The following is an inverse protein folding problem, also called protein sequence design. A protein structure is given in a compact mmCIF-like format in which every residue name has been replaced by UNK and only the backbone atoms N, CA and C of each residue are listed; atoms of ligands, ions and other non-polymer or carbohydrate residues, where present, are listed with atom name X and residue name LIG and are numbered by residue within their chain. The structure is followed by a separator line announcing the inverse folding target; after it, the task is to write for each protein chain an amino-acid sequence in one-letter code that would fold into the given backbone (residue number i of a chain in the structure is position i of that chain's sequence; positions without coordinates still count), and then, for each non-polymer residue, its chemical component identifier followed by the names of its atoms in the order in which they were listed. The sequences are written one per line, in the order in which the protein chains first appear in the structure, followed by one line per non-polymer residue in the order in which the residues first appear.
data_IF_233334587045
#
_entry.id   IF_233334587045
#
_cell.length_a   1.000
_cell.length_b   1.000
_cell.length_c   1.000
_cell.angle_alpha   90.00
_cell.angle_beta   90.00
_cell.angle_gamma   90.00
#
_symmetry.space_group_name_H-M   'P 1'
#
loop_
_entity.id
_entity.type
_entity.pdbx_description
1 polymer ?
#
# COMPACT_ATOMS: atom_id res chain seq x y z
N UNK A 1 -32.42 3.67 5.30
CA UNK A 1 -31.32 4.77 5.47
C UNK A 1 -30.18 4.29 4.42
N UNK A 2 -29.73 4.48 3.12
CA UNK A 2 -29.02 3.90 2.00
C UNK A 2 -27.82 4.67 2.50
N UNK A 3 -27.02 4.39 3.33
CA UNK A 3 -25.85 4.87 3.44
C UNK A 3 -24.43 4.57 2.31
N UNK A 4 -24.68 4.99 1.16
CA UNK A 4 -23.44 4.51 0.54
C UNK A 4 -22.24 5.09 0.63
N UNK A 5 -21.26 4.84 0.75
CA UNK A 5 -20.11 4.91 1.58
C UNK A 5 -19.47 6.18 0.90
N UNK A 6 -19.09 7.62 1.71
CA UNK A 6 -18.56 8.52 0.99
C UNK A 6 -17.99 8.46 -0.10
N UNK A 7 -17.08 9.11 -0.82
CA UNK A 7 -16.03 9.50 -1.88
C UNK A 7 -15.15 9.96 -0.90
N UNK A 8 -14.92 9.88 0.34
CA UNK A 8 -13.62 10.25 1.39
C UNK A 8 -12.76 8.96 1.07
N UNK A 9 -12.92 7.69 0.85
CA UNK A 9 -12.23 6.78 0.96
C UNK A 9 -11.24 6.98 0.08
N UNK A 10 -11.24 7.31 -1.07
CA UNK A 10 -10.09 8.28 -1.79
C UNK A 10 -9.35 9.79 -1.99
N UNK A 11 -10.06 10.11 -1.28
CA UNK A 11 -9.38 11.81 -0.83
C UNK A 11 -8.22 12.16 -0.56
N UNK A 12 -6.98 11.72 -1.53
CA UNK A 12 -5.61 12.13 -1.76
C UNK A 12 -5.64 13.28 -1.17
N UNK A 13 -5.05 13.76 -0.19
CA UNK A 13 -4.94 15.32 0.43
C UNK A 13 -4.01 15.73 -0.64
N UNK A 14 -4.18 17.13 -1.16
CA UNK A 14 -2.86 17.69 -2.54
C UNK A 14 -1.48 17.31 -1.60
N UNK A 15 -1.24 17.78 -0.69
CA UNK A 15 0.16 16.86 0.08
C UNK A 15 0.54 15.70 -0.21
N UNK A 16 -0.79 15.02 -0.23
CA UNK A 16 -0.58 13.34 -0.94
C UNK A 16 -0.48 13.22 -1.82
N UNK A 17 -1.23 14.03 -2.76
CA UNK A 17 -0.63 13.57 -4.03
C UNK A 17 0.46 14.20 -4.71
N UNK A 18 1.28 15.40 -4.00
CA UNK A 18 2.34 15.81 -4.42
C UNK A 18 3.44 14.55 -4.12
N UNK A 19 3.45 13.98 -2.44
CA UNK A 19 4.57 12.94 -2.27
C UNK A 19 4.17 11.65 -3.20
N UNK A 20 2.82 11.52 -3.77
CA UNK A 20 2.99 10.22 -4.65
C UNK A 20 3.25 10.33 -5.39
N UNK A 21 3.20 11.72 -6.96
CA UNK A 21 3.97 12.28 -7.72
C UNK A 21 5.75 11.79 -7.96
N UNK A 22 6.34 12.63 -6.79
CA UNK A 22 7.59 12.29 -6.59
C UNK A 22 7.91 11.09 -5.87
N UNK A 23 7.63 10.16 -5.57
CA UNK A 23 7.64 8.71 -5.59
C UNK A 23 7.21 8.28 -6.84
N UNK A 24 6.80 8.28 -7.73
CA UNK A 24 6.56 7.50 -8.69
C UNK A 24 7.45 8.08 -9.81
N UNK A 25 7.64 9.53 -10.00
CA UNK A 25 9.31 10.11 -10.18
C UNK A 25 10.15 9.13 -10.49
N UNK A 26 10.67 8.79 -9.34
CA UNK A 26 11.35 7.84 -8.68
C UNK A 26 11.58 6.48 -8.83
N UNK A 27 10.11 5.88 -9.14
CA UNK A 27 10.04 4.44 -9.24
C UNK A 27 10.25 4.18 -10.91
N UNK A 28 9.78 5.53 -11.70
CA UNK A 28 10.01 5.24 -13.40
C UNK A 28 11.09 5.67 -13.96
N UNK A 29 11.91 6.61 -12.72
CA UNK A 29 12.83 7.11 -13.84
C UNK A 29 14.03 5.70 -14.49
N UNK A 30 14.43 4.45 -14.16
CA UNK A 30 15.13 3.76 -14.70
C UNK A 30 14.46 3.07 -15.72
N UNK A 31 13.31 2.95 -16.01
CA UNK A 31 12.47 3.18 -17.00
C UNK A 31 12.69 3.98 -18.26
N UNK A 32 12.45 5.03 -17.60
CA UNK A 32 12.50 6.62 -18.50
C UNK A 32 14.06 6.23 -18.96
N UNK A 33 14.96 6.34 -18.10
CA UNK A 33 16.20 5.98 -18.79
C UNK A 33 16.42 5.08 -19.59
N UNK A 34 16.14 3.57 -19.70
CA UNK A 34 15.79 2.48 -20.58
C UNK A 34 15.32 3.22 -21.92
N UNK A 35 14.27 4.13 -22.01
CA UNK A 35 13.67 4.09 -23.15
C UNK A 35 14.34 5.60 -24.04
N UNK A 36 15.31 6.49 -23.25
CA UNK A 36 15.63 7.73 -23.68
C UNK A 36 16.86 7.95 -23.50
N UNK A 37 17.86 7.07 -22.80
CA UNK A 37 19.17 7.37 -22.76
C UNK A 37 20.39 6.57 -23.28
N UNK A 38 19.75 5.87 -24.62
CA UNK A 38 20.59 5.30 -25.34
C UNK A 38 20.95 6.33 -26.66
N UNK A 39 20.52 7.41 -25.97
CA UNK A 39 21.05 8.06 -27.55
C UNK A 39 22.14 9.57 -27.02
N UNK A 40 23.36 9.12 -26.08
CA UNK A 40 24.04 10.13 -25.43
C UNK A 40 23.58 11.27 -24.88
N UNK A 41 22.87 11.93 -25.12
CA UNK A 41 22.09 13.27 -24.45
C UNK A 41 21.64 12.95 -22.73
N UNK A 42 21.99 13.46 -21.72
CA UNK A 42 21.55 13.36 -20.58
C UNK A 42 20.31 13.98 -20.29
N UNK A 43 20.01 13.08 -19.94
CA UNK A 43 18.26 12.84 -19.51
C UNK A 43 18.08 14.17 -18.90
N UNK A 44 17.09 15.17 -19.16
CA UNK A 44 16.40 16.58 -18.56
C UNK A 44 15.61 15.80 -17.43
N UNK A 45 16.00 15.97 -16.42
CA UNK A 45 15.16 15.98 -15.27
C UNK A 45 13.50 16.30 -15.40
N UNK A 46 13.63 17.40 -16.08
CA UNK A 46 12.23 17.79 -16.63
C UNK A 46 11.31 16.91 -17.58
N UNK A 47 11.96 16.20 -18.39
CA UNK A 47 11.43 15.07 -19.11
C UNK A 47 10.86 14.27 -18.27
N UNK A 48 11.49 13.48 -17.37
CA UNK A 48 11.29 12.62 -16.48
C UNK A 48 10.13 12.71 -15.77
N UNK A 49 9.74 14.25 -15.46
CA UNK A 49 8.79 14.73 -14.54
C UNK A 49 7.39 14.45 -15.39
N UNK A 50 7.60 15.15 -16.65
CA UNK A 50 6.80 14.88 -17.48
C UNK A 50 5.95 13.40 -18.07
N UNK A 51 7.04 12.54 -18.22
CA UNK A 51 6.45 11.11 -18.59
C UNK A 51 6.02 10.33 -17.59
N UNK A 52 6.51 10.80 -16.03
CA UNK A 52 5.82 10.10 -14.81
C UNK A 52 4.59 10.80 -14.55
N UNK A 53 4.48 12.09 -14.67
CA UNK A 53 2.96 12.58 -14.83
C UNK A 53 2.02 12.30 -15.95
N UNK A 54 2.87 11.79 -17.17
CA UNK A 54 2.25 11.29 -18.51
C UNK A 54 1.42 9.82 -18.04
N UNK A 55 2.62 9.09 -17.31
CA UNK A 55 1.78 7.81 -17.20
C UNK A 55 0.50 8.21 -15.93
N UNK A 56 0.76 8.82 -14.82
CA UNK A 56 -0.19 9.29 -14.03
C UNK A 56 -0.89 9.46 -14.62
N UNK A 57 -1.42 10.42 -15.82
CA UNK A 57 -2.69 10.80 -15.97
C UNK A 57 -3.81 9.83 -16.86
N UNK A 58 -4.61 9.99 -17.09
CA UNK A 58 -6.29 9.78 -17.63
C UNK A 58 -5.52 9.33 -19.23
N UNK A 59 -4.61 10.04 -19.92
CA UNK A 59 -4.41 10.12 -21.20
C UNK A 59 -3.28 9.71 -21.73
N UNK A 60 -2.91 8.62 -20.65
CA UNK A 60 -1.57 8.24 -20.67
C UNK A 60 -1.50 6.95 -22.26
N UNK A 61 -2.54 6.76 -22.54
CA UNK A 61 -2.66 5.59 -24.11
C UNK A 61 -1.97 5.92 -25.19
N UNK A 62 -2.01 7.24 -25.46
CA UNK A 62 -1.19 7.50 -26.42
C UNK A 62 0.26 7.63 -26.82
N UNK A 63 0.70 7.92 -25.37
CA UNK A 63 2.36 8.21 -25.27
C UNK A 63 2.83 7.32 -24.48
N UNK A 64 2.03 6.36 -24.24
CA UNK A 64 2.74 4.78 -24.10
C UNK A 64 2.64 4.19 -25.37
N UNK A 65 2.35 4.36 -26.40
CA UNK A 65 2.02 3.62 -28.03
C UNK A 65 3.49 2.72 -27.93
N UNK A 66 4.51 3.15 -27.84
CA UNK A 66 5.73 2.53 -28.02
C UNK A 66 5.93 1.60 -26.86
N UNK A 67 5.63 1.62 -26.04
CA UNK A 67 5.77 0.50 -24.86
C UNK A 67 4.87 -0.49 -24.93
N UNK A 68 3.41 0.03 -25.61
CA UNK A 68 2.53 -0.83 -25.99
C UNK A 68 3.41 -2.35 -27.21
N UNK A 69 3.87 -1.27 -28.27
CA UNK A 69 4.37 -2.61 -29.34
C UNK A 69 5.45 -3.22 -28.90
N UNK A 70 6.42 -2.73 -27.68
CA UNK A 70 7.48 -3.30 -27.36
C UNK A 70 6.87 -4.90 -26.56
N UNK A 71 5.67 -4.27 -25.87
CA UNK A 71 5.42 -5.49 -24.90
C UNK A 71 4.46 -6.41 -25.74
N UNK A 72 4.24 -5.60 -26.83
CA UNK A 72 2.98 -6.67 -27.46
C UNK A 72 1.64 -6.92 -27.37
N UNK A 73 1.48 -5.59 -26.36
CA UNK A 73 0.01 -5.78 -25.34
C UNK A 73 -1.29 -5.45 -26.49
N UNK A 74 -2.80 -5.64 -26.47
CA UNK A 74 -3.47 -5.24 -27.59
C UNK A 74 -4.68 -4.63 -26.57
N UNK A 75 -5.47 -3.73 -27.55
CA UNK A 75 -6.96 -3.54 -27.46
C UNK A 75 -6.98 -3.75 -25.72
N UNK A 76 -8.01 -4.07 -24.91
CA UNK A 76 -8.16 -4.19 -23.51
C UNK A 76 -7.13 -4.45 -22.70
N UNK A 77 -6.04 -5.57 -23.33
CA UNK A 77 -4.98 -6.39 -22.29
C UNK A 77 -4.02 -5.04 -21.99
N UNK A 78 -3.72 -3.96 -22.87
CA UNK A 78 -3.22 -2.93 -22.35
C UNK A 78 -3.78 -1.94 -21.80
N UNK A 79 -4.85 -1.50 -21.90
CA UNK A 79 -5.52 -0.47 -21.06
C UNK A 79 -5.72 -0.90 -19.72
N UNK A 80 -6.36 -1.99 -19.51
CA UNK A 80 -6.64 -3.11 -18.01
C UNK A 80 -5.13 -3.22 -17.04
N UNK A 81 -4.37 -3.43 -18.01
CA UNK A 81 -2.87 -3.79 -18.04
C UNK A 81 -1.93 -2.64 -17.06
N UNK A 82 -2.17 -1.67 -17.55
CA UNK A 82 -1.55 0.22 -17.45
C UNK A 82 -2.63 0.66 -16.48
N UNK A 83 -3.38 0.39 -16.49
CA UNK A 83 -4.54 1.09 -15.41
C UNK A 83 -4.45 0.51 -13.67
N UNK A 84 -4.38 -1.26 -14.12
CA UNK A 84 -3.52 -1.96 -12.90
C UNK A 84 -1.94 -1.79 -12.15
N UNK A 85 -1.38 -1.60 -13.44
CA UNK A 85 0.48 -0.72 -12.97
C UNK A 85 0.31 0.61 -12.14
N UNK A 86 -0.45 1.33 -12.75
CA UNK A 86 -0.68 2.46 -11.89
C UNK A 86 -1.40 2.36 -10.69
N UNK A 87 -2.08 1.12 -10.40
CA UNK A 87 -2.76 0.79 -9.10
C UNK A 87 -1.94 0.76 -8.68
N UNK A 88 -0.56 -0.37 -8.70
CA UNK A 88 0.11 -0.85 -8.43
C UNK A 88 1.21 -0.02 -7.86
N UNK A 89 1.78 0.90 -8.44
CA UNK A 89 2.49 2.18 -8.35
C UNK A 89 2.07 3.01 -6.81
N UNK A 90 1.15 3.52 -6.90
CA UNK A 90 -0.01 3.79 -5.97
C UNK A 90 0.06 2.99 -4.91
N UNK A 91 -0.76 1.90 -4.60
CA UNK A 91 -0.39 0.98 -3.37
C UNK A 91 0.89 0.83 -2.86
N UNK A 92 1.89 0.71 -3.47
CA UNK A 92 3.45 0.65 -3.34
C UNK A 92 3.62 1.70 -2.75
N UNK A 93 3.59 2.99 -3.23
CA UNK A 93 3.44 4.46 -1.82
C UNK A 93 3.11 3.91 -0.86
N UNK A 94 1.58 4.23 -1.23
CA UNK A 94 0.21 4.49 0.35
C UNK A 94 1.06 2.71 1.09
N UNK A 95 1.67 1.46 0.88
CA UNK A 95 1.74 0.91 1.76
C UNK A 95 3.24 1.46 2.46
N UNK A 96 4.28 1.89 1.09
CA UNK A 96 5.36 2.43 2.57
C UNK A 96 4.79 3.85 3.16
N UNK A 97 3.93 4.91 3.15
CA UNK A 97 3.66 5.89 4.01
C UNK A 97 2.70 4.91 5.54
N UNK A 98 2.18 3.87 4.96
CA UNK A 98 1.61 2.92 5.96
C UNK A 98 2.42 2.28 7.41
N UNK A 99 3.37 1.39 6.72
CA UNK A 99 4.40 0.77 7.32
C UNK A 99 5.12 1.51 8.59
N UNK A 100 5.24 3.36 8.24
CA UNK A 100 5.38 4.21 9.55
C UNK A 100 4.44 4.31 10.38
N UNK A 101 2.98 3.74 10.26
CA UNK A 101 2.03 3.91 11.21
C UNK A 101 1.96 2.71 11.55
N UNK A 102 1.76 1.35 11.08
CA UNK A 102 1.87 0.01 11.57
C UNK A 102 2.48 -0.34 12.24
N UNK A 103 3.99 0.44 12.12
CA UNK A 103 5.27 -0.14 13.36
C UNK A 103 5.32 0.88 14.62
N UNK A 104 4.43 1.22 13.97
CA UNK A 104 4.24 2.38 15.81
C UNK A 104 3.02 1.52 16.73
N UNK A 105 2.29 0.77 16.39
CA UNK A 105 1.01 0.52 16.81
C UNK A 105 1.71 -0.40 18.01
N UNK A 106 2.88 -1.22 17.84
CA UNK A 106 2.79 -2.14 18.94
C UNK A 106 3.63 -1.67 20.12
N UNK A 107 4.47 -0.88 20.20
CA UNK A 107 5.08 0.08 20.90
C UNK A 107 3.88 1.23 21.25
N UNK A 108 3.00 1.83 21.23
CA UNK A 108 2.12 2.04 21.49
C UNK A 108 1.10 1.87 22.39
N UNK A 109 0.68 0.14 21.64
CA UNK A 109 0.11 -1.11 22.47
C UNK A 109 0.80 -1.18 24.29
N UNK A 110 1.94 -1.00 24.26
CA UNK A 110 3.00 -1.46 25.29
C UNK A 110 3.08 -0.40 26.29
N UNK A 111 2.91 1.19 25.87
CA UNK A 111 3.31 2.56 26.43
C UNK A 111 1.47 2.92 27.26
N UNK A 112 0.44 2.22 26.84
CA UNK A 112 -0.61 2.43 27.57
C UNK A 112 -0.67 2.35 29.21
N UNK A 113 -1.15 3.73 29.77
CA UNK A 113 -1.15 3.47 31.25
C UNK A 113 -2.94 3.06 31.52
N UNK A 114 -2.55 1.80 32.44
CA UNK A 114 -3.44 1.29 32.61
C UNK A 114 -3.51 1.50 34.39
N UNK A 115 -5.04 1.97 34.57
CA UNK A 115 -5.76 2.06 35.86
C UNK A 115 -4.97 0.92 36.98
N UNK A 116 -4.68 1.26 37.94
CA UNK A 116 -4.07 0.87 39.19
C UNK A 116 -3.56 -0.62 38.80
N UNK A 117 -3.43 -1.50 39.84
CA UNK A 117 -2.77 -2.80 39.54
C UNK A 117 -3.75 -3.71 38.96
N UNK A 118 -3.40 -4.40 37.58
CA UNK A 118 -4.26 -5.42 36.78
C UNK A 118 -4.05 -6.46 37.97
N UNK A 119 -4.90 -7.53 38.26
CA UNK A 119 -4.79 -8.86 38.32
C UNK A 119 -3.85 -9.91 37.64
N UNK A 120 -3.46 -10.87 37.50
CA UNK A 120 -2.56 -11.93 36.80
C UNK A 120 -3.16 -12.22 35.82
N UNK A 121 -4.65 -12.90 35.88
CA UNK A 121 -5.44 -13.47 34.28
C UNK A 121 -5.63 -11.90 33.65
N UNK A 122 -6.16 -10.86 33.78
CA UNK A 122 -6.07 -10.17 32.95
C UNK A 122 -4.75 -9.27 32.65
N UNK A 123 -3.58 -9.65 32.94
CA UNK A 123 -2.41 -8.93 32.84
C UNK A 123 -1.78 -10.33 31.58
N UNK A 124 -2.23 -11.00 31.58
CA UNK A 124 -1.91 -12.56 30.75
C UNK A 124 -2.80 -12.46 29.22
N UNK A 125 -3.88 -12.39 29.68
CA UNK A 125 -4.96 -11.74 28.45
C UNK A 125 -4.80 -11.10 27.83
N UNK A 126 -3.64 -9.70 28.36
CA UNK A 126 -3.35 -8.64 27.50
C UNK A 126 -2.52 -8.70 26.73
N UNK A 127 -1.36 -9.91 27.66
CA UNK A 127 -0.43 -9.82 26.56
C UNK A 127 -0.50 -10.83 25.20
N UNK A 128 -1.46 -11.95 25.77
CA UNK A 128 -1.96 -13.06 24.42
C UNK A 128 -2.86 -12.62 23.68
N UNK A 129 -3.53 -11.12 23.62
CA UNK A 129 -4.51 -10.49 22.79
C UNK A 129 -3.24 -9.69 22.26
N UNK A 130 -2.47 -9.00 23.27
CA UNK A 130 -1.11 -7.92 21.88
C UNK A 130 -0.58 -8.61 21.02
N UNK A 131 0.34 -10.01 21.57
CA UNK A 131 0.85 -10.63 20.68
C UNK A 131 -0.01 -11.41 19.52
N UNK A 132 -1.00 -11.64 19.53
CA UNK A 132 -2.04 -11.53 18.22
C UNK A 132 -2.17 -10.75 17.55
N UNK A 133 -2.52 -9.47 17.95
CA UNK A 133 -2.27 -8.48 17.25
C UNK A 133 -0.95 -7.86 16.18
N UNK A 134 -0.24 -7.90 16.91
CA UNK A 134 1.00 -8.21 16.12
C UNK A 134 1.26 -9.30 15.10
N UNK A 135 1.12 -10.36 15.02
CA UNK A 135 1.20 -11.42 14.58
C UNK A 135 0.63 -11.01 13.35
N UNK A 136 -1.04 -10.87 13.12
CA UNK A 136 -1.94 -10.85 12.23
C UNK A 136 -1.33 -9.12 11.53
N UNK A 137 -0.80 -8.01 12.35
CA UNK A 137 -0.43 -7.56 11.51
C UNK A 137 0.58 -7.05 10.40
N UNK A 138 1.46 -8.73 10.98
CA UNK A 138 2.86 -8.59 10.33
C UNK A 138 2.62 -9.35 9.58
N UNK A 139 1.35 -10.73 9.41
CA UNK A 139 0.71 -11.08 8.47
C UNK A 139 0.40 -10.16 7.12
N UNK A 140 -0.63 -9.58 7.73
CA UNK A 140 -1.35 -8.87 6.46
C UNK A 140 -0.10 -7.73 5.65
N UNK A 141 1.37 -7.15 6.15
CA UNK A 141 2.07 -6.34 5.83
C UNK A 141 2.95 -7.36 5.03
N UNK A 142 3.26 -8.38 5.32
CA UNK A 142 4.16 -9.72 4.55
C UNK A 142 3.21 -10.09 3.26
N UNK A 143 2.22 -9.71 3.26
CA UNK A 143 1.14 -10.48 2.21
C UNK A 143 0.86 -9.40 0.84
N UNK A 144 1.00 -8.70 1.71
CA UNK A 144 1.19 -6.77 1.02
C UNK A 144 2.49 -6.90 0.16
N UNK A 145 3.92 -7.64 0.78
CA UNK A 145 4.89 -6.75 0.21
C UNK A 145 5.28 -8.21 -0.70
N UNK A 146 4.53 -9.27 -0.56
CA UNK A 146 4.94 -10.33 -0.88
C UNK A 146 4.29 -10.18 -2.87
N UNK A 147 2.79 -9.23 -2.62
CA UNK A 147 2.25 -9.14 -3.91
C UNK A 147 3.18 -8.24 -4.66
N UNK A 148 2.86 -6.80 -3.90
CA UNK A 148 4.48 -5.99 -4.97
C UNK A 148 5.51 -6.30 -5.17
N UNK A 149 6.32 -7.40 -4.06
CA UNK A 149 7.27 -7.96 -4.72
C UNK A 149 7.53 -8.50 -6.26
N UNK A 150 6.18 -9.09 -6.44
CA UNK A 150 5.99 -9.44 -8.21
C UNK A 150 6.07 -8.34 -9.36
N UNK A 151 5.41 -6.85 -8.60
CA UNK A 151 5.58 -5.85 -9.75
C UNK A 151 7.40 -5.56 -9.57
N UNK A 152 7.88 -5.54 -8.15
CA UNK A 152 9.73 -4.88 -8.23
C UNK A 152 10.36 -6.26 -9.02
N UNK A 153 9.96 -7.51 -8.61
CA UNK A 153 10.70 -8.69 -9.98
C UNK A 153 10.81 -8.07 -11.38
N UNK A 154 9.60 -7.95 -11.60
CA UNK A 154 9.08 -7.93 -12.91
C UNK A 154 9.90 -7.27 -13.71
N UNK A 155 9.60 -5.39 -12.88
CA UNK A 155 10.10 -4.32 -13.05
C UNK A 155 11.38 -4.08 -13.54
N UNK A 156 12.26 -4.55 -12.27
CA UNK A 156 13.40 -4.94 -12.12
C UNK A 156 14.27 -5.67 -13.29
N UNK A 157 13.84 -6.81 -13.97
CA UNK A 157 14.25 -7.55 -15.31
C UNK A 157 13.90 -6.69 -16.69
N UNK A 158 12.79 -5.94 -16.87
CA UNK A 158 12.63 -5.15 -17.76
C UNK A 158 13.78 -4.06 -17.73
N UNK A 159 14.01 -3.56 -16.52
CA UNK A 159 15.09 -2.00 -16.63
C UNK A 159 16.16 -2.61 -16.84
N UNK A 160 16.59 -3.69 -16.02
CA UNK A 160 18.27 -4.17 -15.78
C UNK A 160 18.75 -5.09 -17.10
N UNK A 161 17.75 -6.13 -17.24
CA UNK A 161 17.71 -7.22 -18.75
C UNK A 161 17.24 -6.86 -19.89
N UNK A 162 16.42 -5.97 -19.60
CA UNK A 162 15.51 -5.48 -20.96
C UNK A 162 14.77 -7.04 -21.31
N UNK A 163 14.75 -7.85 -20.08
CA UNK A 163 13.24 -8.91 -20.16
C UNK A 163 11.96 -8.56 -20.36
N UNK A 164 11.06 -8.05 -21.31
CA UNK A 164 10.12 -7.66 -21.65
C UNK A 164 8.77 -9.01 -21.10
N UNK A 165 9.34 -9.91 -21.49
CA UNK A 165 8.58 -11.34 -20.93
C UNK A 165 7.87 -11.26 -19.80
N UNK A 166 8.88 -10.82 -18.31
CA UNK A 166 8.45 -11.10 -17.35
C UNK A 166 7.13 -10.01 -17.05
N UNK A 167 7.70 -8.68 -17.44
CA UNK A 167 7.02 -7.49 -17.31
C UNK A 167 5.38 -7.36 -17.72
N UNK A 168 5.33 -7.90 -19.24
CA UNK A 168 4.41 -8.20 -19.54
C UNK A 168 3.53 -9.49 -19.04
N UNK A 169 4.05 -10.31 -18.76
CA UNK A 169 3.22 -11.67 -17.93
C UNK A 169 2.79 -10.66 -16.69
N UNK A 170 3.57 -9.66 -16.19
CA UNK A 170 3.13 -9.18 -14.54
C UNK A 170 1.60 -8.18 -15.19
N UNK A 171 1.86 -7.40 -16.23
CA UNK A 171 0.80 -6.79 -17.00
C UNK A 171 -0.80 -7.38 -16.87
N UNK A 172 -0.26 -8.78 -17.73
CA UNK A 172 -1.79 -9.23 -17.97
C UNK A 172 -2.66 -10.15 -16.70
N UNK A 173 -1.67 -10.69 -15.60
CA UNK A 173 -2.05 -11.02 -14.35
C UNK A 173 -2.38 -9.76 -13.29
N UNK A 174 -1.71 -8.70 -13.71
CA UNK A 174 -2.04 -7.27 -12.59
C UNK A 174 -3.33 -6.95 -12.56
N UNK A 175 -4.75 -7.26 -13.22
CA UNK A 175 -5.78 -6.77 -13.04
C UNK A 175 -6.32 -8.08 -11.98
N UNK A 176 -6.21 -9.29 -11.62
CA UNK A 176 -6.40 -10.36 -10.60
C UNK A 176 -5.39 -9.73 -9.23
N UNK A 177 -4.39 -9.54 -9.87
CA UNK A 177 -3.43 -9.14 -8.28
C UNK A 177 -3.86 -7.82 -7.53
N UNK A 178 -4.43 -6.96 -8.22
CA UNK A 178 -4.84 -5.54 -7.71
C UNK A 178 -5.69 -5.41 -7.19
N UNK A 179 -6.85 -6.50 -7.23
CA UNK A 179 -8.49 -6.83 -6.62
C UNK A 179 -7.92 -7.45 -5.09
N UNK A 180 -6.84 -7.97 -5.31
CA UNK A 180 -6.23 -9.31 -3.89
C UNK A 180 -5.42 -7.82 -2.87
N UNK A 181 -4.46 -7.02 -3.84
CA UNK A 181 -4.05 -5.59 -3.21
C UNK A 181 -4.44 -4.80 -2.64
N UNK A 182 -5.89 -4.51 -3.37
CA UNK A 182 -6.36 -3.51 -2.73
C UNK A 182 -7.26 -3.88 -1.91
N UNK A 183 -7.99 -4.95 -1.85
CA UNK A 183 -8.29 -5.93 -0.32
C UNK A 183 -7.24 -5.69 1.21
N UNK A 184 -6.17 -5.77 0.72
CA UNK A 184 -5.08 -6.27 1.71
C UNK A 184 -4.69 -4.66 2.09
N UNK A 185 -4.72 -3.84 1.45
CA UNK A 185 -4.27 -2.11 2.01
C UNK A 185 -5.38 -1.74 2.33
N UNK A 186 -7.03 -1.84 1.85
CA UNK A 186 -8.37 -1.77 2.48
C UNK A 186 -7.91 -1.90 3.96
N UNK A 187 -7.42 -3.44 4.20
CA UNK A 187 -7.16 -3.89 5.68
C UNK A 187 -6.13 -2.78 6.41
N UNK A 188 -4.87 -2.94 6.17
CA UNK A 188 -4.12 -1.85 6.32
C UNK A 188 -4.22 -0.52 6.69
N UNK A 189 -4.97 0.50 5.35
CA UNK A 189 -5.93 1.66 6.05
C UNK A 189 -7.08 1.49 7.61
N UNK A 190 -7.35 -0.21 7.63
CA UNK A 190 -8.42 0.19 8.59
C UNK A 190 -7.77 -0.38 9.68
N UNK A 191 -6.94 -0.79 10.00
CA UNK A 191 -5.92 -0.90 10.99
C UNK A 191 -5.38 0.15 11.61
N UNK A 192 -5.07 0.91 11.11
CA UNK A 192 -4.34 2.06 11.06
C UNK A 192 -4.98 3.14 11.90
N UNK A 193 -6.25 3.45 10.35
CA UNK A 193 -7.38 4.12 11.20
C UNK A 193 -8.04 3.93 12.43
N UNK A 194 -8.34 2.49 12.95
CA UNK A 194 -9.41 2.34 13.84
C UNK A 194 -7.95 2.40 15.15
N UNK A 195 -6.64 2.01 15.29
CA UNK A 195 -5.57 2.35 16.16
C UNK A 195 -5.88 4.01 16.73
N UNK A 196 -5.76 4.44 15.62
CA UNK A 196 -5.49 6.28 15.61
C UNK A 196 -6.76 6.47 16.60
N UNK A 197 -8.07 6.32 15.71
CA UNK A 197 -9.46 7.02 16.68
C UNK A 197 -9.52 6.26 17.96
N UNK A 198 -9.31 5.06 18.25
CA UNK A 198 -9.83 4.78 19.33
C UNK A 198 -8.55 4.76 20.14
N UNK A 199 -7.33 5.34 20.59
CA UNK A 199 -6.08 5.23 21.02
C UNK A 199 -6.18 6.83 21.73
N UNK A 200 -6.35 7.65 20.30
CA UNK A 200 -6.51 8.91 20.73
C UNK A 200 -7.43 9.74 21.86
N UNK A 201 -8.55 8.70 22.15
CA UNK A 201 -9.39 9.30 22.87
C UNK A 201 -8.63 8.48 24.26
N UNK A 202 -7.58 7.81 24.46
CA UNK A 202 -7.34 6.88 25.94
C UNK A 202 -6.38 8.05 26.14
N UNK A 203 -5.74 8.50 25.82
CA UNK A 203 -4.59 9.41 26.61
C UNK A 203 -4.68 10.06 27.56
N UNK A 204 -5.55 10.59 27.79
CA UNK A 204 -6.42 11.49 28.97
C UNK A 204 -6.84 10.68 30.11
N UNK A 205 -5.57 10.14 31.33
CA UNK A 205 -6.00 10.00 32.44
C UNK A 205 -5.73 8.67 33.21
N UNK A 206 -5.37 7.72 31.93
CA UNK A 206 -5.26 6.11 32.19
C UNK A 206 -6.31 5.13 31.71
N UNK A 207 -6.41 4.17 31.24
CA UNK A 207 -7.62 3.31 31.05
C UNK A 207 -7.76 1.82 31.87
N UNK A 208 -8.70 2.09 31.98
CA UNK A 208 -9.46 0.55 32.87
C UNK A 208 -9.22 -0.95 32.22
N UNK A 209 -8.08 -1.19 32.91
CA UNK A 209 -7.66 -3.01 32.27
C UNK A 209 -8.89 -3.36 31.64
N UNK A 210 -10.08 -3.73 32.19
CA UNK A 210 -11.13 -4.23 31.56
C UNK A 210 -11.50 -3.45 30.06
N UNK A 211 -11.80 -2.28 30.17
CA UNK A 211 -11.61 -1.49 29.13
C UNK A 211 -10.42 -1.56 27.97
N UNK A 212 -9.30 -1.44 28.14
CA UNK A 212 -8.30 -1.86 27.73
C UNK A 212 -8.60 -3.51 26.70
N UNK A 213 -8.83 -4.35 27.43
CA UNK A 213 -9.00 -5.88 27.36
C UNK A 213 -10.44 -5.78 26.34
N UNK A 214 -10.91 -5.01 25.94
CA UNK A 214 -12.06 -4.56 25.21
C UNK A 214 -11.50 -4.54 24.16
N UNK A 215 -11.26 -3.11 24.11
CA UNK A 215 -10.32 -2.87 23.01
C UNK A 215 -9.59 -3.45 21.82
N UNK A 216 -8.41 -4.54 22.68
CA UNK A 216 -8.06 -5.17 22.48
C UNK A 216 -8.77 -6.35 21.92
N UNK A 217 -9.36 -7.00 22.35
CA UNK A 217 -10.55 -8.18 21.76
C UNK A 217 -11.33 -7.67 20.26
N UNK A 218 -11.66 -6.28 20.37
CA UNK A 218 -12.16 -5.58 18.80
C UNK A 218 -11.27 -5.51 17.56
N UNK A 219 -9.95 -5.14 18.67
CA UNK A 219 -8.83 -4.90 17.05
C UNK A 219 -8.86 -5.97 16.95
N UNK A 220 -8.11 -7.37 17.40
CA UNK A 220 -7.46 -8.52 17.22
C UNK A 220 -9.06 -9.63 16.63
N UNK A 221 -10.27 -9.28 16.40
CA UNK A 221 -11.32 -9.60 16.02
C UNK A 221 -11.63 -9.05 14.23
N UNK A 222 -11.27 -7.65 14.68
CA UNK A 222 -11.11 -6.68 13.44
C UNK A 222 -10.02 -6.72 12.03
N UNK A 223 -8.83 -7.46 12.68
CA UNK A 223 -8.00 -8.12 12.16
C UNK A 223 -7.99 -9.61 11.52
N UNK A 224 -8.71 -9.90 12.21
CA UNK A 224 -8.90 -11.85 11.91
C UNK A 224 -8.98 -12.11 10.91
N UNK A 225 -7.82 -13.04 10.08
CA UNK A 225 -8.11 -13.22 8.36
C UNK A 225 -9.55 -13.55 8.28
N UNK A 226 -10.39 -12.69 7.15
CA UNK A 226 -11.50 -13.30 6.52
C UNK A 226 -11.84 -14.08 6.08
N UNK A 227 -12.52 -15.18 6.73
CA UNK A 227 -12.84 -16.89 6.45
C UNK A 227 -13.36 -16.35 4.95
N UNK A 228 -13.05 -16.79 3.46
CA UNK A 228 -14.13 -16.75 2.85
C UNK A 228 -14.89 -18.06 2.72
#
# INVERSE_FOLDING_TARGET
HNRAPADCYFSISPADTARMLTFTEVEMFPLIQLAFGSGGSDLNPEMVGRLANALLSTNADTRLEPLRLTLGLEGSQFRDGIFSWKGFIFYKWQFSESMAALSKIGPEMDAIKIKGRPDRVSRELAADLKKTIRDNIRATAMNCSRVLALYDDAFRDLVQRGHTAAFRKFLLDAPILFVDLGHMMGMVSHIVSYWTYRFRSAEKGGIDIEEYLDILREFAVGLAPRRH
#
